data_IF_547273980605
#
_entry.id   IF_547273980605
#
_cell.length_a   1.000
_cell.length_b   1.000
_cell.length_c   1.000
_cell.angle_alpha   90.00
_cell.angle_beta   90.00
_cell.angle_gamma   90.00
#
_symmetry.space_group_name_H-M   'P 1'
#
loop_
_entity.id
_entity.type
_entity.pdbx_description
1 polymer ?
#
# COMPACT_ATOMS: atom_id res chain seq x y z
N UNK A 1 15.54 -11.71 18.46
CA UNK A 1 15.43 -10.05 18.11
C UNK A 1 13.79 -9.59 18.11
N UNK A 2 13.44 -8.26 19.04
CA UNK A 2 12.57 -7.83 18.99
C UNK A 2 12.53 -6.41 18.75
N UNK A 3 11.66 -6.12 17.04
CA UNK A 3 11.78 -4.78 16.18
C UNK A 3 10.75 -3.67 17.04
N UNK A 4 10.71 -2.83 17.40
CA UNK A 4 9.63 -1.97 17.32
C UNK A 4 9.00 -1.00 16.34
N UNK A 5 7.87 -1.32 16.31
CA UNK A 5 6.89 -1.29 15.37
C UNK A 5 6.40 0.13 14.96
N UNK A 6 7.22 1.23 16.06
CA UNK A 6 6.47 2.67 16.18
C UNK A 6 6.90 3.18 15.02
N UNK A 7 5.90 4.28 14.48
CA UNK A 7 6.33 4.38 13.61
C UNK A 7 6.24 4.09 11.91
N UNK A 8 6.17 3.10 12.14
CA UNK A 8 6.38 2.10 10.39
C UNK A 8 5.20 2.38 9.71
N UNK A 9 4.24 2.38 9.76
CA UNK A 9 3.12 2.81 8.79
C UNK A 9 3.10 4.72 8.28
N UNK A 10 4.35 5.39 8.95
CA UNK A 10 4.24 7.16 8.86
C UNK A 10 5.45 7.11 8.23
N UNK A 11 6.58 6.13 8.64
CA UNK A 11 7.92 6.61 7.64
C UNK A 11 7.70 6.44 6.03
N UNK A 12 8.46 6.45 5.65
CA UNK A 12 8.59 6.39 4.23
C UNK A 12 9.87 4.95 4.03
N UNK A 13 9.24 4.07 3.96
CA UNK A 13 10.80 2.82 3.29
C UNK A 13 11.55 3.05 2.13
N UNK A 14 10.92 3.63 0.87
CA UNK A 14 12.12 4.13 -0.15
C UNK A 14 12.94 4.87 0.74
N UNK A 15 12.73 6.34 1.55
CA UNK A 15 13.41 6.90 1.87
C UNK A 15 14.76 6.10 2.85
N UNK A 16 16.19 6.65 2.54
CA UNK A 16 17.26 6.36 3.85
C UNK A 16 17.13 7.34 5.06
N UNK A 17 15.83 7.10 5.67
CA UNK A 17 15.37 7.90 7.26
C UNK A 17 14.78 6.78 7.82
N UNK A 18 15.70 6.94 9.56
CA UNK A 18 15.24 5.68 10.49
C UNK A 18 13.78 5.96 10.97
N UNK A 19 13.15 5.01 11.48
CA UNK A 19 12.51 5.05 12.06
C UNK A 19 12.50 5.44 13.46
N UNK A 20 11.84 6.56 13.48
CA UNK A 20 12.09 7.87 14.66
C UNK A 20 10.88 8.83 14.81
N UNK A 21 10.19 8.99 15.93
CA UNK A 21 9.17 10.02 15.94
C UNK A 21 10.08 11.24 15.11
N UNK A 22 9.70 11.93 14.30
CA UNK A 22 9.36 13.34 13.75
C UNK A 22 8.68 14.12 14.11
N UNK A 23 9.11 15.13 13.60
CA UNK A 23 8.02 16.60 13.35
C UNK A 23 7.14 16.74 12.13
N UNK A 24 7.83 16.31 11.11
CA UNK A 24 7.23 16.03 9.73
C UNK A 24 7.36 14.48 9.46
N UNK A 25 6.72 13.70 8.20
CA UNK A 25 7.37 12.66 7.48
C UNK A 25 6.94 12.88 6.19
N UNK A 26 8.36 12.13 5.53
CA UNK A 26 8.57 12.43 4.10
C UNK A 26 7.44 11.12 3.23
N UNK A 27 6.08 11.28 3.91
CA UNK A 27 5.24 10.25 3.02
C UNK A 27 4.12 10.30 4.53
N UNK A 28 2.41 9.78 3.03
CA UNK A 28 1.66 9.44 4.32
C UNK A 28 0.84 8.29 3.91
N UNK A 29 0.44 7.07 5.02
CA UNK A 29 -0.90 6.82 4.40
C UNK A 29 -2.07 7.57 3.62
N UNK A 30 -2.68 7.22 2.31
CA UNK A 30 -3.75 7.98 2.18
C UNK A 30 -5.29 6.87 2.35
N UNK A 31 -5.04 5.67 1.87
CA UNK A 31 -6.18 5.06 2.23
C UNK A 31 -5.66 3.78 2.49
N UNK A 32 -6.30 2.69 2.45
CA UNK A 32 -6.31 1.24 2.53
C UNK A 32 -5.56 0.79 2.01
N UNK A 33 -4.18 -0.01 1.98
CA UNK A 33 -3.09 -0.64 0.80
C UNK A 33 -2.95 0.49 0.21
N UNK A 34 -2.40 2.06 0.51
CA UNK A 34 -2.28 2.92 -0.43
C UNK A 34 -1.46 4.10 0.84
N UNK A 35 -0.15 3.98 0.11
CA UNK A 35 0.94 5.10 0.78
C UNK A 35 1.20 5.99 -0.29
N UNK A 36 1.35 6.78 0.20
CA UNK A 36 2.20 7.98 -0.96
C UNK A 36 3.43 8.44 -0.40
N UNK A 37 4.72 8.40 -1.32
CA UNK A 37 5.57 9.04 -0.57
C UNK A 37 5.90 10.63 -0.72
N UNK A 38 6.89 11.07 -0.33
CA UNK A 38 7.48 12.58 -0.59
C UNK A 38 7.47 13.20 -2.02
N UNK A 39 7.67 12.16 -2.69
CA UNK A 39 8.24 12.25 -4.06
C UNK A 39 6.92 11.77 -5.03
N UNK A 40 5.86 11.16 -4.55
CA UNK A 40 4.66 11.18 -4.96
C UNK A 40 4.78 9.90 -5.37
N UNK A 41 5.17 8.99 -5.48
CA UNK A 41 5.13 7.69 -5.79
C UNK A 41 4.11 6.75 -4.74
N UNK A 42 3.35 6.20 -5.22
CA UNK A 42 2.18 5.43 -4.64
C UNK A 42 2.75 4.13 -4.78
N UNK A 43 3.05 3.43 -3.28
CA UNK A 43 3.29 2.09 -3.32
C UNK A 43 2.35 1.48 -1.94
N UNK A 44 2.35 0.38 -2.09
CA UNK A 44 1.44 -0.29 -1.17
C UNK A 44 1.39 -0.52 0.70
N UNK A 45 0.56 0.30 1.44
CA UNK A 45 0.53 0.78 2.95
C UNK A 45 1.55 -0.82 3.48
N UNK A 46 0.86 -2.29 3.58
CA UNK A 46 1.41 -2.95 4.20
C UNK A 46 3.26 -3.50 3.34
N UNK A 47 3.13 -2.98 2.36
CA UNK A 47 5.19 -3.31 1.92
C UNK A 47 5.33 -2.44 2.43
N UNK A 48 5.24 -0.94 2.46
CA UNK A 48 5.84 0.06 3.32
C UNK A 48 6.31 -0.43 4.83
N UNK A 49 5.13 -0.95 4.90
CA UNK A 49 5.10 -0.94 6.41
C UNK A 49 6.50 -2.66 6.99
N UNK A 50 6.49 -3.39 6.00
CA UNK A 50 7.22 -4.64 6.21
C UNK A 50 8.64 -4.07 5.55
N UNK A 51 9.07 -3.20 4.80
CA UNK A 51 10.35 -3.02 4.39
C UNK A 51 10.81 -2.13 5.56
N UNK A 52 10.14 -0.99 6.81
CA UNK A 52 10.20 -0.66 7.50
C UNK A 52 10.82 -1.43 8.31
N UNK A 53 9.94 -2.25 8.94
CA UNK A 53 10.38 -2.98 9.48
C UNK A 53 11.54 -4.07 9.62
N UNK A 54 11.74 -4.57 8.42
CA UNK A 54 12.96 -5.17 7.85
C UNK A 54 14.36 -4.53 7.79
N UNK A 55 13.97 -3.17 7.28
CA UNK A 55 15.21 -2.36 7.96
C UNK A 55 15.74 -1.72 8.67
N UNK A 56 14.81 -1.98 9.92
CA UNK A 56 15.31 -1.66 11.48
C UNK A 56 16.11 -2.43 12.00
N UNK A 57 15.26 -4.14 11.90
CA UNK A 57 15.86 -5.02 12.35
C UNK A 57 17.30 -5.14 11.49
N UNK A 58 17.34 -5.16 10.39
CA UNK A 58 19.06 -5.34 9.62
C UNK A 58 20.37 -4.07 10.16
N UNK A 59 19.74 -3.19 10.03
CA UNK A 59 20.28 -2.10 11.23
C UNK A 59 20.76 -2.38 13.20
N UNK A 60 19.86 -3.30 13.12
CA UNK A 60 20.46 -3.52 14.14
C UNK A 60 21.07 -4.95 14.49
N UNK A 61 21.62 -5.48 13.01
CA UNK A 61 22.26 -7.06 13.10
C UNK A 61 23.51 -6.81 11.90
N UNK A 62 23.70 -5.18 11.74
CA UNK A 62 24.37 -5.19 10.70
C UNK A 62 24.93 -6.12 9.54
N UNK A 63 23.65 -6.28 8.82
CA UNK A 63 23.79 -7.06 8.30
C UNK A 63 23.33 -6.43 6.71
N UNK A 64 24.21 -6.54 5.81
CA UNK A 64 24.38 -5.64 4.41
C UNK A 64 23.36 -6.74 3.35
N UNK A 65 22.04 -7.43 3.81
CA UNK A 65 21.78 -7.62 2.82
C UNK A 65 20.43 -6.48 2.25
N UNK A 66 20.54 -6.46 1.08
CA UNK A 66 19.28 -6.07 0.41
C UNK A 66 17.87 -6.62 0.81
N UNK A 67 17.09 -5.68 1.12
CA UNK A 67 15.77 -5.97 1.15
C UNK A 67 15.34 -6.28 -0.35
N UNK A 68 14.84 -7.37 -0.96
CA UNK A 68 14.42 -7.20 -2.08
C UNK A 68 13.28 -8.01 -1.78
N UNK A 69 12.01 -8.03 -2.81
CA UNK A 69 10.74 -8.53 -2.33
C UNK A 69 10.13 -8.88 -4.22
N UNK A 70 9.72 -9.95 -3.72
CA UNK A 70 9.06 -10.84 -5.00
C UNK A 70 7.37 -10.91 -4.80
N UNK A 71 6.72 -10.81 -5.77
CA UNK A 71 5.42 -11.30 -5.69
C UNK A 71 4.42 -9.84 -5.69
N UNK A 72 3.33 -10.16 -5.90
CA UNK A 72 2.14 -9.04 -6.45
C UNK A 72 1.39 -9.06 -4.89
N UNK A 73 1.13 -7.84 -4.57
CA UNK A 73 0.19 -7.24 -3.33
C UNK A 73 -1.03 -6.87 -3.70
N UNK A 74 -2.38 -7.21 -3.08
CA UNK A 74 -3.33 -6.37 -3.19
C UNK A 74 -3.57 -5.03 -3.68
N UNK A 75 -3.81 -5.28 -3.98
CA UNK A 75 -4.35 -3.64 -4.41
C UNK A 75 -5.64 -3.34 -4.83
N UNK A 76 -5.77 -1.78 -4.07
CA UNK A 76 -7.23 -1.67 -3.98
C UNK A 76 -7.90 -1.12 -5.16
N UNK A 77 -8.97 -1.82 -5.44
CA UNK A 77 -9.79 -2.02 -6.20
C UNK A 77 -10.48 -1.05 -7.86
N UNK A 78 -9.72 -0.82 -8.27
CA UNK A 78 -10.05 0.51 -9.22
C UNK A 78 -11.49 0.71 -9.55
N UNK A 79 -12.47 1.32 -9.06
CA UNK A 79 -13.78 1.46 -9.56
C UNK A 79 -13.43 2.63 -10.76
N UNK A 80 -14.19 2.21 -11.96
CA UNK A 80 -14.05 3.09 -13.23
C UNK A 80 -15.42 3.58 -12.98
N UNK A 81 -15.91 5.01 -13.39
CA UNK A 81 -16.90 5.41 -13.86
C UNK A 81 -17.76 4.57 -14.59
N UNK A 82 -19.09 4.05 -15.05
CA UNK A 82 -19.38 3.75 -16.44
C UNK A 82 -19.09 5.27 -17.31
N UNK A 83 -19.16 4.30 -18.58
CA UNK A 83 -19.12 5.13 -19.59
C UNK A 83 -20.13 5.98 -19.49
N UNK A 84 -20.21 7.63 -19.26
CA UNK A 84 -20.90 8.23 -19.47
C UNK A 84 -21.55 9.32 -18.73
N UNK A 85 -21.28 8.97 -16.93
CA UNK A 85 -21.06 9.69 -15.94
C UNK A 85 -20.35 11.41 -16.62
N UNK A 86 -21.24 12.02 -16.07
CA UNK A 86 -20.90 13.73 -16.15
C UNK A 86 -20.02 14.08 -15.23
N UNK A 87 -19.01 15.24 -15.46
CA UNK A 87 -18.37 15.75 -13.96
C UNK A 87 -19.75 16.15 -13.10
N UNK A 88 -19.37 15.46 -11.91
CA UNK A 88 -20.45 15.62 -10.57
C UNK A 88 -21.40 15.24 -10.31
N UNK A 89 -21.72 13.98 -11.29
CA UNK A 89 -22.64 12.50 -10.56
C UNK A 89 -22.28 11.76 -9.65
N UNK A 90 -22.52 11.49 -8.39
CA UNK A 90 -22.50 10.68 -7.31
C UNK A 90 -22.63 9.29 -7.81
N UNK A 91 -21.31 8.93 -7.56
CA UNK A 91 -20.64 7.94 -7.34
C UNK A 91 -21.57 6.65 -6.72
N UNK A 92 -22.08 6.90 -5.92
CA UNK A 92 -23.23 5.95 -4.87
C UNK A 92 -24.39 5.14 -5.77
N UNK A 93 -24.60 5.87 -6.76
CA UNK A 93 -26.03 5.31 -7.77
C UNK A 93 -25.42 3.88 -8.55
N UNK A 94 -24.09 4.18 -8.47
CA UNK A 94 -23.22 3.48 -10.31
C UNK A 94 -22.83 2.11 -9.61
N UNK A 95 -22.15 2.12 -8.47
CA UNK A 95 -21.38 1.06 -7.99
C UNK A 95 -22.09 0.01 -8.41
N UNK A 96 -23.56 -0.66 -8.84
CA UNK A 96 -23.73 -1.94 -8.56
C UNK A 96 -23.94 -2.59 -10.09
N UNK A 97 -22.79 -2.49 -10.40
CA UNK A 97 -22.77 -3.91 -11.40
C UNK A 97 -21.28 -4.37 -11.34
N UNK A 98 -21.94 -5.58 -9.96
CA UNK A 98 -21.33 -6.69 -9.84
C UNK A 98 -20.91 -7.39 -11.10
N UNK A 99 -19.91 -8.14 -10.66
CA UNK A 99 -19.14 -8.89 -11.31
C UNK A 99 -19.86 -9.43 -12.68
N UNK A 100 -19.69 -9.69 -13.44
CA UNK A 100 -20.50 -11.32 -14.50
C UNK A 100 -20.40 -12.47 -13.42
N UNK A 101 -21.74 -13.09 -12.81
CA UNK A 101 -21.33 -14.49 -12.24
C UNK A 101 -20.63 -15.55 -13.38
N UNK A 102 -19.93 -16.15 -13.17
CA UNK A 102 -19.24 -17.08 -14.19
C UNK A 102 -20.36 -18.27 -13.98
N UNK A 103 -20.23 -18.37 -15.31
CA UNK A 103 -21.94 -19.65 -14.50
C UNK A 103 -20.73 -20.83 -14.36
N UNK A 104 -21.23 -21.56 -13.53
CA UNK A 104 -20.55 -22.81 -13.17
C UNK A 104 -21.24 -23.82 -14.11
N UNK A 105 -19.95 -23.57 -15.17
CA UNK A 105 -19.88 -25.21 -16.11
C UNK A 105 -20.09 -26.48 -15.64
N UNK A 106 -21.18 -26.91 -14.69
CA UNK A 106 -21.22 -28.09 -14.76
C UNK A 106 -20.69 -29.17 -15.36
N UNK A 107 -19.71 -30.14 -15.48
CA UNK A 107 -19.49 -31.01 -16.49
C UNK A 107 -20.29 -32.03 -15.77
N UNK A 108 -20.84 -32.72 -16.76
CA UNK A 108 -21.34 -34.08 -16.84
C UNK A 108 -20.34 -35.41 -16.59
#
# INVERSE_FOLDING_TARGET
MLVDEFYTSKCNALASTGLRRKPSYRGRRVERGLYKTNNGTYINADVNGALNIAKEGMSETNLELGVGGSGCVDTPRRIRKPFGLRCGSDISESIIQTSPEIPFLIFD
#
